data_IF_835256696204
#
_entry.id   IF_835256696204
#
_cell.length_a   1.000
_cell.length_b   1.000
_cell.length_c   1.000
_cell.angle_alpha   90.00
_cell.angle_beta   90.00
_cell.angle_gamma   90.00
#
_symmetry.space_group_name_H-M   'P 1'
#
loop_
_entity.id
_entity.type
_entity.pdbx_description
1 polymer ?
#
# COMPACT_ATOMS: atom_id res chain seq x y z
N UNK A 1 12.81 -3.46 1.25
CA UNK A 1 13.22 -4.02 0.22
C UNK A 1 12.30 -5.32 -0.73
N UNK A 2 11.24 -6.14 -0.06
CA UNK A 2 10.40 -7.20 -0.37
C UNK A 2 9.52 -6.53 -0.98
N UNK A 3 8.67 -5.23 -0.68
CA UNK A 3 7.46 -4.82 -1.34
C UNK A 3 7.85 -4.14 -2.58
N UNK A 4 8.64 -3.36 -2.72
CA UNK A 4 9.44 -2.85 -4.18
C UNK A 4 9.14 -4.05 -5.33
N UNK A 5 10.13 -5.36 -4.43
CA UNK A 5 10.39 -6.33 -5.86
C UNK A 5 8.93 -7.24 -5.63
N UNK A 6 8.41 -7.26 -4.82
CA UNK A 6 6.93 -7.61 -5.17
C UNK A 6 5.84 -6.79 -6.13
N UNK A 7 5.77 -5.70 -5.91
CA UNK A 7 5.11 -4.57 -6.66
C UNK A 7 5.81 -4.93 -8.77
N UNK A 8 7.41 -4.60 -8.64
CA UNK A 8 7.69 -4.82 -9.64
C UNK A 8 7.29 -6.49 -10.23
N UNK A 9 7.36 -7.50 -9.78
CA UNK A 9 7.07 -9.04 -10.02
C UNK A 9 5.43 -9.13 -10.38
N UNK A 10 4.64 -8.30 -9.55
CA UNK A 10 3.08 -8.08 -10.24
C UNK A 10 2.66 -7.14 -11.31
N UNK A 11 3.55 -6.24 -12.04
CA UNK A 11 3.19 -5.50 -13.17
C UNK A 11 2.81 -5.95 -14.77
N UNK A 12 4.17 -7.40 -14.37
CA UNK A 12 3.54 -7.82 -15.95
C UNK A 12 1.83 -8.15 -15.94
N UNK A 13 1.13 -8.36 -14.73
CA UNK A 13 0.18 -9.23 -14.58
C UNK A 13 -1.03 -8.22 -13.99
N UNK A 14 -0.81 -7.33 -13.91
CA UNK A 14 -1.37 -6.29 -13.16
C UNK A 14 -2.19 -5.79 -14.01
N UNK A 15 -3.39 -6.35 -14.91
CA UNK A 15 -4.08 -6.10 -15.95
C UNK A 15 -5.28 -4.56 -15.60
N UNK A 16 -6.21 -3.97 -16.80
CA UNK A 16 -6.77 -2.43 -16.09
C UNK A 16 -7.14 -2.86 -14.72
N UNK A 17 -8.38 -4.01 -14.86
CA UNK A 17 -9.18 -4.60 -14.43
C UNK A 17 -9.08 -4.59 -12.85
N UNK A 18 -7.26 -4.92 -12.61
CA UNK A 18 -6.56 -4.78 -11.02
C UNK A 18 -6.56 -3.39 -10.77
N UNK A 19 -6.33 -2.70 -12.03
CA UNK A 19 -5.47 -1.18 -11.47
C UNK A 19 -6.65 -0.59 -11.50
N UNK A 20 -7.92 -0.68 -11.75
CA UNK A 20 -9.45 0.06 -11.34
C UNK A 20 -10.00 -0.38 -10.21
N UNK A 21 -9.66 -1.66 -9.77
CA UNK A 21 -10.24 -2.09 -8.27
C UNK A 21 -9.08 -1.84 -7.56
N UNK A 22 -7.55 -1.30 -7.15
CA UNK A 22 -6.75 -0.88 -6.54
C UNK A 22 -7.36 0.93 -6.37
N UNK A 23 -7.30 1.65 -7.74
CA UNK A 23 -8.17 2.90 -7.97
C UNK A 23 -9.31 3.07 -6.63
N UNK A 24 -10.44 2.10 -6.77
CA UNK A 24 -11.64 1.90 -6.21
C UNK A 24 -11.42 1.82 -4.48
N UNK A 25 -10.13 0.97 -3.88
CA UNK A 25 -9.46 0.63 -2.50
C UNK A 25 -9.38 1.83 -2.03
N UNK A 26 -8.77 2.65 -2.96
CA UNK A 26 -7.38 3.80 -3.02
C UNK A 26 -8.63 5.17 -2.31
N UNK A 27 -10.39 5.31 -3.00
CA UNK A 27 -10.95 5.98 -2.70
C UNK A 27 -11.92 5.37 -1.34
N UNK A 28 -11.87 4.64 -1.23
CA UNK A 28 -12.47 4.15 0.40
C UNK A 28 -11.38 4.29 1.25
N UNK A 29 -10.04 4.19 0.94
CA UNK A 29 -9.04 4.56 2.11
C UNK A 29 -9.30 6.21 2.62
N UNK A 30 -9.52 7.06 1.30
CA UNK A 30 -10.10 8.66 1.75
C UNK A 30 -11.05 8.78 2.42
N UNK A 31 -12.24 8.03 1.75
CA UNK A 31 -13.05 7.94 3.17
C UNK A 31 -12.91 7.29 4.63
N UNK A 32 -12.22 6.61 4.97
CA UNK A 32 -11.45 6.04 5.84
C UNK A 32 -10.61 7.26 6.87
N UNK A 33 -10.24 8.23 5.91
CA UNK A 33 -9.09 9.04 6.53
C UNK A 33 -10.11 10.53 6.40
N UNK A 34 -11.78 10.35 5.72
CA UNK A 34 -12.68 11.68 6.58
C UNK A 34 -13.02 11.36 7.63
N UNK A 35 -13.59 10.34 7.89
CA UNK A 35 -14.25 9.86 9.10
C UNK A 35 -13.42 10.04 10.45
N UNK A 36 -11.87 9.66 9.74
CA UNK A 36 -11.59 9.53 10.82
C UNK A 36 -11.13 8.10 11.62
N UNK A 37 -11.36 6.94 11.09
CA UNK A 37 -11.43 5.37 10.93
C UNK A 37 -9.96 5.20 10.78
N UNK A 38 -9.09 5.22 11.93
CA UNK A 38 -7.96 4.30 12.13
C UNK A 38 -7.89 3.00 11.44
N UNK A 39 -8.80 2.45 12.08
CA UNK A 39 -8.71 0.71 11.91
C UNK A 39 -9.00 0.49 10.43
N UNK A 40 -9.84 1.01 10.14
CA UNK A 40 -10.72 1.06 8.75
C UNK A 40 -9.62 1.58 7.82
N UNK A 41 -8.85 2.56 7.72
CA UNK A 41 -7.60 3.52 7.53
C UNK A 41 -6.61 1.89 7.23
N UNK A 42 -6.11 1.54 8.54
CA UNK A 42 -4.80 0.54 8.43
C UNK A 42 -5.55 -0.75 7.31
N UNK A 43 -6.93 -1.29 7.46
CA UNK A 43 -7.22 -2.45 7.03
C UNK A 43 -7.49 -2.20 5.31
N UNK A 44 -8.07 -1.40 5.06
CA UNK A 44 -7.88 -0.58 3.68
C UNK A 44 -6.19 -0.32 2.64
N UNK A 45 -5.46 0.27 3.64
CA UNK A 45 -4.44 0.76 3.59
C UNK A 45 -3.42 -0.83 3.25
N UNK A 46 -3.59 -2.34 3.92
CA UNK A 46 -3.09 -3.30 3.64
C UNK A 46 -3.83 -3.71 2.60
N UNK A 47 -4.89 -3.84 2.29
CA UNK A 47 -5.60 -4.24 1.76
C UNK A 47 -5.13 -3.78 -0.43
N UNK A 48 -4.98 -2.37 -0.40
CA UNK A 48 -4.48 -1.61 -1.18
C UNK A 48 -3.31 -2.94 -1.84
N UNK A 49 -2.04 -2.30 -1.31
CA UNK A 49 -0.79 -2.88 -1.36
C UNK A 49 -0.96 -4.89 -1.53
N UNK A 50 -2.19 -5.56 -0.70
CA UNK A 50 -1.62 -7.13 -0.78
C UNK A 50 -2.62 -7.27 -2.44
N UNK A 51 -3.76 -7.01 -2.75
CA UNK A 51 -3.86 -6.82 -3.88
C UNK A 51 -3.05 -6.94 -5.13
N UNK A 52 -2.19 -5.63 -5.33
CA UNK A 52 -1.20 -5.97 -6.17
C UNK A 52 -0.24 -7.50 -5.88
N UNK A 53 0.29 -7.28 -4.60
CA UNK A 53 1.57 -8.70 -4.37
C UNK A 53 0.70 -9.67 -4.63
N UNK A 54 -0.71 -10.24 -4.65
CA UNK A 54 -1.05 -11.18 -5.13
C UNK A 54 -0.69 -12.01 -6.64
N UNK A 55 -0.43 -10.83 -7.03
CA UNK A 55 -0.12 -10.79 -8.83
C UNK A 55 1.57 -11.29 -8.74
N UNK A 56 2.63 -11.44 -7.50
CA UNK A 56 3.68 -11.20 -7.84
C UNK A 56 4.51 -12.88 -7.96
N UNK A 57 3.64 -13.98 -7.77
CA UNK A 57 3.43 -15.29 -7.74
C UNK A 57 4.97 -15.29 -7.13
N UNK A 58 4.96 -15.30 -5.95
CA UNK A 58 6.22 -14.93 -4.99
C UNK A 58 5.83 -15.33 -3.83
N UNK A 59 5.43 -16.81 -3.57
CA UNK A 59 4.41 -16.85 -2.19
C UNK A 59 5.17 -16.93 -0.68
N UNK A 60 6.65 -16.76 -1.10
CA UNK A 60 7.62 -16.67 -0.22
C UNK A 60 7.66 -15.20 0.50
N UNK A 61 7.70 -14.47 -0.34
CA UNK A 61 8.01 -13.07 -0.26
C UNK A 61 6.97 -12.32 0.68
N UNK A 62 5.66 -12.80 0.03
CA UNK A 62 4.36 -12.49 0.29
C UNK A 62 4.12 -12.80 2.07
N UNK A 63 4.52 -14.02 2.12
CA UNK A 63 4.46 -14.32 3.61
C UNK A 63 4.71 -13.70 4.64
N UNK A 64 6.45 -13.41 4.27
CA UNK A 64 7.59 -12.53 5.10
C UNK A 64 6.73 -11.07 5.24
N UNK A 65 5.95 -10.31 4.22
CA UNK A 65 5.77 -9.71 4.03
C UNK A 65 4.36 -9.50 5.13
N UNK A 66 3.76 -10.51 5.02
CA UNK A 66 2.18 -10.08 5.94
C UNK A 66 2.25 -10.35 7.27
N UNK A 67 3.85 -11.35 7.63
CA UNK A 67 4.24 -11.77 8.89
C UNK A 67 4.80 -10.23 9.92
N UNK A 68 5.59 -9.85 9.17
CA UNK A 68 5.95 -8.07 9.22
C UNK A 68 4.45 -7.25 9.54
N UNK A 69 3.64 -7.09 8.48
CA UNK A 69 2.34 -6.48 8.64
C UNK A 69 1.13 -6.96 10.36
N UNK A 70 1.93 -8.23 9.87
CA UNK A 70 0.50 -9.10 11.71
C UNK A 70 1.86 -8.40 12.68
N UNK A 71 2.56 -8.30 13.01
CA UNK A 71 3.47 -7.95 13.74
C UNK A 71 3.07 -6.52 13.42
N UNK A 72 3.62 -5.45 12.88
CA UNK A 72 3.01 -4.35 12.83
C UNK A 72 1.72 -3.23 13.11
N UNK A 73 0.87 -3.76 13.01
CA UNK A 73 -0.35 -3.85 12.39
C UNK A 73 -1.32 -2.73 13.95
N UNK A 74 -0.81 -3.39 15.48
CA UNK A 74 -1.11 -2.65 16.56
C UNK A 74 -0.58 -1.15 16.25
N UNK A 75 0.76 -1.41 16.21
CA UNK A 75 1.90 -0.13 16.47
C UNK A 75 0.89 0.92 15.20
N UNK A 76 0.57 0.83 13.72
CA UNK A 76 -0.03 1.43 12.71
C UNK A 76 -1.14 1.69 13.40
N UNK A 77 -2.20 1.09 13.83
CA UNK A 77 -3.43 1.67 14.34
C UNK A 77 -3.03 2.94 15.51
N UNK A 78 -2.27 2.57 16.31
CA UNK A 78 -2.32 3.77 17.24
C UNK A 78 -1.60 4.80 16.77
N UNK A 79 -0.25 4.81 16.10
CA UNK A 79 -0.21 5.58 15.06
C UNK A 79 -1.18 6.69 14.47
N UNK A 80 -1.92 6.22 13.81
CA UNK A 80 -3.03 6.46 12.97
C UNK A 80 -3.99 7.11 13.46
N UNK A 81 -4.34 6.95 14.81
CA UNK A 81 -5.32 7.34 15.54
C UNK A 81 -4.46 8.74 16.33
N UNK A 82 -3.22 9.16 16.39
CA UNK A 82 -3.03 10.13 16.62
C UNK A 82 -2.75 10.87 15.56
N UNK A 83 -2.30 10.73 14.55
CA UNK A 83 -1.84 11.72 13.67
C UNK A 83 -2.32 12.99 12.48
N UNK A 84 -3.85 12.33 13.12
CA UNK A 84 -4.95 12.85 12.30
C UNK A 84 -4.76 13.83 11.45
N UNK A 85 -4.90 12.76 9.89
CA UNK A 85 -4.24 12.74 8.52
C UNK A 85 -5.83 13.55 8.18
N UNK A 86 -5.49 14.87 7.39
CA UNK A 86 -6.30 15.14 6.57
C UNK A 86 -6.64 14.79 5.45
N UNK A 87 -5.59 13.74 4.57
CA UNK A 87 -5.69 13.44 3.48
C UNK A 87 -5.11 11.91 3.32
N UNK A 88 -5.24 10.85 2.45
CA UNK A 88 -4.55 9.58 1.84
C UNK A 88 -3.51 10.26 1.25
N UNK A 89 -2.59 9.04 1.56
CA UNK A 89 -0.92 9.05 0.40
C UNK A 89 -1.31 9.28 -0.96
N UNK A 90 -0.60 10.34 -0.93
CA UNK A 90 -0.22 10.64 -2.57
C UNK A 90 0.30 9.82 -3.62
N UNK A 91 1.56 9.08 -2.87
CA UNK A 91 2.13 7.69 -3.27
C UNK A 91 1.19 6.89 -3.87
N UNK A 92 0.11 6.48 -3.14
CA UNK A 92 -0.95 5.06 -3.90
C UNK A 92 -1.06 5.69 -5.50
N UNK A 93 -1.52 7.12 -5.47
CA UNK A 93 -2.15 7.82 -6.75
C UNK A 93 -0.55 7.54 -8.03
N UNK A 94 0.52 7.75 -7.29
CA UNK A 94 1.36 7.82 -8.03
C UNK A 94 2.05 5.79 -8.16
N UNK A 95 1.74 5.10 -7.51
CA UNK A 95 1.52 3.68 -7.61
C UNK A 95 0.63 3.08 -8.57
N UNK A 96 -0.69 3.85 -8.57
CA UNK A 96 -1.58 3.45 -9.68
C UNK A 96 -1.39 4.10 -10.89
N UNK A 97 -0.64 4.91 -11.51
CA UNK A 97 0.00 6.05 -12.68
C UNK A 97 1.27 5.27 -13.31
N UNK A 98 1.98 4.93 -12.24
CA UNK A 98 2.76 3.79 -12.60
C UNK A 98 2.39 2.35 -13.56
N UNK A 99 1.61 1.80 -12.81
CA UNK A 99 0.78 0.82 -12.89
C UNK A 99 0.20 0.65 -14.31
N UNK A 100 -0.37 1.97 -14.40
CA UNK A 100 -1.10 2.44 -15.79
C UNK A 100 0.12 2.49 -17.37
N UNK A 101 0.84 3.07 -16.80
CA UNK A 101 2.07 3.14 -17.71
C UNK A 101 3.09 2.01 -17.92
N UNK A 102 2.81 0.89 -16.91
CA UNK A 102 4.06 -0.16 -17.28
C UNK A 102 5.71 0.48 -16.73
N UNK A 103 5.52 1.10 -16.22
CA UNK A 103 6.44 1.93 -15.49
C UNK A 103 7.12 1.49 -14.38
N UNK A 104 8.06 0.31 -14.61
CA UNK A 104 9.00 -0.42 -13.45
C UNK A 104 9.60 0.70 -12.53
N UNK A 105 10.40 1.10 -13.14
CA UNK A 105 11.23 2.20 -12.00
C UNK A 105 10.38 3.09 -11.30
N UNK A 106 9.71 3.66 -11.77
CA UNK A 106 8.65 4.44 -11.04
C UNK A 106 7.91 3.85 -10.05
N UNK A 107 7.29 2.42 -10.60
CA UNK A 107 6.55 1.74 -9.26
C UNK A 107 7.21 1.44 -8.26
N UNK A 108 8.66 1.43 -8.02
CA UNK A 108 9.29 0.70 -7.05
C UNK A 108 9.74 1.71 -6.69
N UNK A 109 9.74 3.10 -7.38
CA UNK A 109 10.39 4.59 -6.16
C UNK A 109 8.72 4.60 -5.51
N UNK A 110 7.83 4.97 -5.82
CA UNK A 110 6.48 5.16 -5.61
C UNK A 110 6.69 4.30 -4.29
N UNK A 111 6.08 2.55 -4.35
CA UNK A 111 6.22 1.81 -3.25
C UNK A 111 6.87 1.65 -2.20
N UNK A 112 8.24 2.30 -2.55
CA UNK A 112 9.32 2.73 -1.56
C UNK A 112 9.02 3.61 -0.65
N UNK A 113 9.03 4.64 -0.99
CA UNK A 113 8.62 6.16 -0.88
C UNK A 113 7.14 5.93 0.34
N UNK A 114 6.33 4.86 -0.45
CA UNK A 114 5.11 4.83 0.85
C UNK A 114 4.99 4.17 1.45
N UNK A 115 6.43 3.15 1.88
CA UNK A 115 6.52 2.07 3.06
C UNK A 115 7.46 3.11 3.26
N UNK A 116 8.12 3.39 3.29
CA UNK A 116 9.64 4.11 3.93
C UNK A 116 9.02 5.38 4.95
N UNK A 117 7.59 6.29 4.02
CA UNK A 117 7.19 7.31 4.83
C UNK A 117 6.23 6.64 6.08
N UNK A 118 5.37 5.45 5.52
CA UNK A 118 5.14 4.38 7.15
C UNK A 118 5.71 4.12 8.06
N UNK A 119 6.85 3.95 7.74
CA UNK A 119 8.08 3.01 9.03
C UNK A 119 8.94 4.50 9.59
N UNK A 120 8.97 5.77 8.80
CA UNK A 120 9.31 6.77 9.62
C UNK A 120 8.43 7.67 10.29
N UNK A 121 7.03 7.34 10.26
CA UNK A 121 5.85 7.80 11.45
C UNK A 121 6.43 6.99 12.85
N UNK A 122 6.70 5.71 12.54
CA UNK A 122 7.06 4.70 13.60
C UNK A 122 8.39 4.85 14.84
N UNK A 123 8.86 5.41 13.71
CA UNK A 123 10.31 6.10 14.59
C UNK A 123 9.91 7.43 15.42
N UNK A 124 9.53 7.27 16.13
CA UNK A 124 9.79 8.19 17.30
C UNK A 124 11.36 8.70 18.51
#
# INVERSE_FOLDING_TARGET
LLEPELASRALPRAHLALIDRMAAINGVIDEMVAKGDAAGYVRTNLEFHRTLYLRAQAPAFLGLIETVWLQSGPTMRMLYERLQRQQATENHRKIIAALRAGDEPGLRLAIRVDVTQGLRMLAV
#
